data_IF_045327769293
#
_entry.id   IF_045327769293
#
_cell.length_a   1.000
_cell.length_b   1.000
_cell.length_c   1.000
_cell.angle_alpha   90.00
_cell.angle_beta   90.00
_cell.angle_gamma   90.00
#
_symmetry.space_group_name_H-M   'P 1'
#
loop_
_entity.id
_entity.type
_entity.pdbx_description
1 polymer ?
#
# COMPACT_ATOMS: atom_id res chain seq x y z
N UNK A 1 -93.35 -8.78 15.70
CA UNK A 1 -92.40 -9.25 15.14
C UNK A 1 -91.40 -8.63 14.85
N UNK A 2 -91.92 -7.25 14.96
CA UNK A 2 -90.68 -5.90 14.05
C UNK A 2 -89.40 -5.91 15.11
N UNK A 3 -89.50 -6.01 16.54
CA UNK A 3 -88.40 -5.48 17.28
C UNK A 3 -87.33 -6.59 17.70
N UNK A 4 -87.47 -7.89 16.93
CA UNK A 4 -86.47 -8.54 17.22
C UNK A 4 -85.56 -8.78 16.00
N UNK A 5 -86.25 -8.06 14.85
CA UNK A 5 -85.42 -8.05 13.42
C UNK A 5 -84.30 -6.65 13.60
N UNK A 6 -84.91 -5.70 14.42
CA UNK A 6 -84.51 -4.32 14.48
C UNK A 6 -82.62 -4.73 15.46
N UNK A 7 -83.02 -5.42 16.85
CA UNK A 7 -81.82 -6.14 17.29
C UNK A 7 -80.71 -6.83 16.71
N UNK A 8 -80.99 -7.41 16.08
CA UNK A 8 -80.38 -8.69 14.67
C UNK A 8 -79.65 -7.34 13.34
N UNK A 9 -80.04 -6.48 13.26
CA UNK A 9 -79.58 -5.31 12.32
C UNK A 9 -78.61 -4.44 13.05
N UNK A 10 -78.74 -4.06 14.53
CA UNK A 10 -77.77 -3.42 15.36
C UNK A 10 -76.47 -3.99 15.82
N UNK A 11 -76.62 -5.48 15.40
CA UNK A 11 -75.45 -6.34 15.88
C UNK A 11 -74.98 -6.43 14.81
N UNK A 12 -75.42 -6.78 13.91
CA UNK A 12 -74.71 -7.07 12.27
C UNK A 12 -73.74 -5.66 12.19
N UNK A 13 -74.36 -4.47 12.47
CA UNK A 13 -73.61 -3.52 12.07
C UNK A 13 -72.43 -2.93 13.38
N UNK A 14 -72.58 -3.52 14.41
CA UNK A 14 -71.54 -3.13 15.15
C UNK A 14 -70.48 -4.77 14.96
N UNK A 15 -70.83 -5.68 14.67
CA UNK A 15 -69.89 -6.57 14.03
C UNK A 15 -68.95 -6.18 12.74
N UNK A 16 -69.61 -5.12 12.13
CA UNK A 16 -69.05 -4.81 10.80
C UNK A 16 -67.93 -3.86 11.02
N UNK A 17 -68.27 -2.88 12.21
CA UNK A 17 -68.07 -1.53 12.44
C UNK A 17 -66.21 -2.07 13.45
N UNK A 18 -66.35 -3.10 14.60
CA UNK A 18 -65.27 -3.95 15.07
C UNK A 18 -64.21 -4.52 14.15
N UNK A 19 -64.99 -5.31 13.21
CA UNK A 19 -64.35 -5.92 11.94
C UNK A 19 -63.08 -4.76 11.00
N UNK A 20 -64.20 -3.72 10.66
CA UNK A 20 -63.58 -2.40 10.24
C UNK A 20 -62.15 -2.23 10.59
N UNK A 21 -62.43 -2.09 12.29
CA UNK A 21 -61.95 -1.39 13.11
C UNK A 21 -60.40 -2.24 13.45
N UNK A 22 -60.84 -3.72 13.58
CA UNK A 22 -59.82 -4.69 13.84
C UNK A 22 -58.36 -4.88 12.14
N UNK A 23 -59.76 -4.54 11.39
CA UNK A 23 -58.69 -4.44 10.12
C UNK A 23 -58.07 -3.30 10.04
N UNK A 24 -58.26 -2.01 10.69
CA UNK A 24 -57.54 -1.28 10.36
C UNK A 24 -56.13 -0.77 11.31
N UNK A 25 -56.55 -1.58 12.26
CA UNK A 25 -55.79 -1.89 13.17
C UNK A 25 -54.61 -2.64 13.25
N UNK A 26 -54.66 -3.66 12.45
CA UNK A 26 -54.49 -4.24 11.99
C UNK A 26 -52.95 -4.10 10.76
N UNK A 27 -53.59 -3.07 10.17
CA UNK A 27 -53.25 -2.40 8.41
C UNK A 27 -51.92 -1.47 9.59
N UNK A 28 -52.34 -0.69 10.57
CA UNK A 28 -51.63 0.24 10.80
C UNK A 28 -50.29 0.04 11.56
N UNK A 29 -50.27 -1.51 12.82
CA UNK A 29 -48.49 -1.95 13.10
C UNK A 29 -48.60 -2.95 12.08
N UNK A 30 -49.12 -3.76 10.61
CA UNK A 30 -48.44 -4.12 9.75
C UNK A 30 -47.52 -3.20 9.45
N UNK A 31 -48.09 -1.59 8.99
CA UNK A 31 -47.10 -0.55 8.34
C UNK A 31 -45.93 -0.11 9.03
N UNK A 32 -46.32 0.02 10.66
CA UNK A 32 -45.28 -0.06 11.34
C UNK A 32 -44.45 -0.44 11.68
N UNK A 33 -44.51 -2.14 11.86
CA UNK A 33 -43.37 -2.76 11.76
C UNK A 33 -42.87 -2.99 10.21
N UNK A 34 -43.29 -2.63 8.74
CA UNK A 34 -42.58 -2.29 8.11
C UNK A 34 -41.74 -1.46 7.99
N UNK A 35 -41.91 0.18 8.71
CA UNK A 35 -40.88 0.87 9.07
C UNK A 35 -39.83 1.17 9.72
N UNK A 36 -40.25 0.25 11.07
CA UNK A 36 -38.90 -0.36 12.19
C UNK A 36 -38.09 -1.38 11.74
N UNK A 37 -39.08 -2.11 10.99
CA UNK A 37 -37.73 -2.77 9.68
C UNK A 37 -36.71 -2.36 9.41
N UNK A 38 -37.40 -1.50 8.25
CA UNK A 38 -36.95 -0.51 7.19
C UNK A 38 -35.72 0.19 7.99
N UNK A 39 -35.92 1.07 8.74
CA UNK A 39 -35.03 1.73 9.97
C UNK A 39 -34.08 1.04 9.97
N UNK A 40 -34.64 -0.09 11.00
CA UNK A 40 -33.02 -1.03 11.42
C UNK A 40 -31.70 -1.57 10.94
N UNK A 41 -33.06 -2.03 9.11
CA UNK A 41 -31.67 -2.24 8.21
C UNK A 41 -31.28 -1.52 7.68
N UNK A 42 -31.76 0.45 7.59
CA UNK A 42 -30.23 1.01 7.20
C UNK A 42 -29.90 1.76 8.24
N UNK A 43 -29.80 1.36 9.64
CA UNK A 43 -29.16 1.48 10.81
C UNK A 43 -27.78 0.58 10.88
N UNK A 44 -28.53 -0.88 10.47
CA UNK A 44 -27.06 -1.67 10.88
C UNK A 44 -26.35 -1.59 9.39
N UNK A 45 -26.55 -1.06 8.19
CA UNK A 45 -25.63 -1.16 6.99
C UNK A 45 -24.66 0.15 7.28
N UNK A 46 -25.68 1.52 7.55
CA UNK A 46 -24.84 2.57 8.18
C UNK A 46 -23.66 2.08 8.75
N UNK A 47 -23.83 1.60 9.84
CA UNK A 47 -22.92 1.04 11.03
C UNK A 47 -21.67 0.06 10.32
N UNK A 48 -22.24 -0.95 9.51
CA UNK A 48 -21.32 -1.82 8.98
C UNK A 48 -20.77 -1.41 7.65
N UNK A 49 -20.77 0.12 7.15
CA UNK A 49 -20.08 1.10 6.24
C UNK A 49 -19.07 1.90 7.24
N UNK A 50 -19.50 2.25 8.17
CA UNK A 50 -18.61 2.98 9.02
C UNK A 50 -17.41 2.36 10.22
N UNK A 51 -17.69 0.95 10.26
CA UNK A 51 -17.08 0.03 10.70
C UNK A 51 -16.10 -0.58 9.36
N UNK A 52 -16.34 -0.30 8.23
CA UNK A 52 -15.69 -1.29 6.97
C UNK A 52 -14.56 0.03 6.57
N UNK A 53 -15.17 1.37 6.65
CA UNK A 53 -14.05 2.28 6.60
C UNK A 53 -13.30 2.74 7.45
N UNK A 54 -14.19 2.14 9.16
CA UNK A 54 -13.03 2.95 9.68
C UNK A 54 -12.07 1.14 9.88
N UNK A 55 -11.92 0.47 9.53
CA UNK A 55 -11.15 -1.29 9.73
C UNK A 55 -10.55 -0.72 8.13
N UNK A 56 -10.50 -0.29 6.98
CA UNK A 56 -9.98 0.26 5.92
C UNK A 56 -8.66 1.11 6.22
N UNK A 57 -9.17 1.90 6.97
CA UNK A 57 -7.63 2.65 7.70
C UNK A 57 -7.21 2.46 8.57
N UNK A 58 -7.20 1.43 9.04
CA UNK A 58 -5.96 1.26 10.27
C UNK A 58 -5.35 -0.10 9.74
N UNK A 59 -4.11 0.30 9.68
CA UNK A 59 -3.19 -0.90 8.72
C UNK A 59 -2.32 -0.93 10.44
N UNK A 60 -2.46 -2.22 11.02
CA UNK A 60 -2.00 -2.50 12.61
C UNK A 60 -0.34 -3.13 11.96
N UNK A 61 0.61 -2.13 12.69
CA UNK A 61 2.24 -2.81 12.12
C UNK A 61 2.54 -3.37 13.50
N UNK A 62 2.66 -4.68 13.38
CA UNK A 62 3.83 -4.81 14.76
C UNK A 62 5.15 -4.63 14.40
N UNK A 63 5.75 -4.03 15.44
CA UNK A 63 7.07 -4.20 15.43
C UNK A 63 7.73 -5.17 15.54
N UNK A 64 9.26 -5.32 15.25
CA UNK A 64 9.92 -6.57 15.71
C UNK A 64 10.14 -6.61 17.13
N UNK A 65 9.56 -6.18 17.87
CA UNK A 65 9.45 -6.74 19.54
C UNK A 65 8.35 -6.88 20.13
N UNK A 66 7.54 -6.86 18.98
CA UNK A 66 5.63 -7.36 19.02
C UNK A 66 4.98 -7.00 19.52
N UNK A 67 4.85 -5.11 19.84
CA UNK A 67 4.39 -4.02 20.14
C UNK A 67 3.65 -3.87 19.23
N UNK A 68 2.16 -3.19 19.60
CA UNK A 68 1.06 -2.76 18.17
C UNK A 68 1.20 -1.14 18.99
N UNK A 69 2.15 -0.62 17.23
CA UNK A 69 1.92 0.42 16.88
C UNK A 69 0.89 1.08 16.67
N UNK A 70 0.16 1.60 17.94
CA UNK A 70 -0.57 2.58 16.75
C UNK A 70 -0.61 3.42 15.63
N UNK A 71 -0.46 3.31 14.39
CA UNK A 71 -0.59 4.04 13.52
C UNK A 71 -1.51 4.84 13.24
N UNK A 72 -1.91 6.22 13.36
CA UNK A 72 -2.98 7.07 12.86
C UNK A 72 -2.76 6.57 10.86
N UNK A 73 -4.04 6.11 10.71
CA UNK A 73 -4.16 5.97 9.21
C UNK A 73 -3.72 6.68 8.15
N UNK A 74 -2.72 6.33 8.21
CA UNK A 74 -1.72 6.97 6.53
C UNK A 74 -2.73 6.79 5.23
N UNK A 75 -2.94 7.65 4.86
CA UNK A 75 -3.37 7.27 3.49
C UNK A 75 -2.88 6.51 2.35
N UNK A 76 -3.37 5.46 1.95
CA UNK A 76 -3.12 4.56 1.49
C UNK A 76 -1.93 4.85 0.50
N UNK A 77 -2.49 5.69 -0.26
CA UNK A 77 -1.31 6.62 -1.50
C UNK A 77 -0.38 7.74 -0.42
N UNK A 78 0.11 7.72 0.54
CA UNK A 78 0.74 8.01 1.33
C UNK A 78 1.69 6.76 1.95
N UNK A 79 1.63 5.56 1.83
CA UNK A 79 2.42 4.40 2.29
C UNK A 79 2.60 3.54 1.17
N UNK A 80 1.93 3.75 -0.01
CA UNK A 80 2.93 3.59 -1.43
C UNK A 80 3.74 4.06 -2.24
N UNK A 81 3.50 5.77 -1.33
CA UNK A 81 4.91 6.70 -1.86
C UNK A 81 6.19 6.32 -0.83
N UNK A 82 5.74 5.94 0.24
CA UNK A 82 7.07 6.06 1.18
C UNK A 82 7.51 4.49 0.91
N UNK A 83 6.75 3.34 0.85
CA UNK A 83 7.11 2.01 0.48
C UNK A 83 8.12 2.40 -1.15
N UNK A 84 7.49 2.97 -2.10
CA UNK A 84 8.26 3.34 -3.24
C UNK A 84 9.76 4.31 -2.99
N UNK A 85 10.02 4.85 -2.05
CA UNK A 85 11.16 5.79 -1.97
C UNK A 85 11.94 4.89 -1.06
N UNK A 86 11.56 4.10 -0.22
CA UNK A 86 12.29 2.82 -0.09
C UNK A 86 13.01 2.01 -0.63
N UNK A 87 12.07 1.73 -1.69
CA UNK A 87 12.48 0.80 -2.37
C UNK A 87 13.53 1.23 -3.20
N UNK A 88 13.01 2.44 -3.95
CA UNK A 88 14.31 3.36 -4.06
C UNK A 88 15.59 3.94 -3.89
N UNK A 89 15.37 3.84 -1.93
CA UNK A 89 16.70 3.45 -1.86
C UNK A 89 17.57 2.60 -1.17
N UNK A 90 16.72 1.58 -1.32
CA UNK A 90 17.19 0.15 -1.17
C UNK A 90 18.37 -0.57 -2.77
N UNK A 91 17.60 -0.02 -3.89
CA UNK A 91 17.78 -0.39 -4.62
C UNK A 91 19.00 0.82 -5.30
N UNK A 92 19.38 1.83 -5.22
CA UNK A 92 20.69 2.62 -5.15
C UNK A 92 21.77 1.77 -4.22
N UNK A 93 21.13 1.25 -3.05
CA UNK A 93 21.85 1.13 -1.97
C UNK A 93 22.44 -0.36 -2.43
N UNK A 94 22.07 -1.01 -2.76
CA UNK A 94 22.16 -2.52 -3.19
C UNK A 94 22.91 -2.57 -4.24
N UNK A 95 22.73 -1.82 -5.37
CA UNK A 95 23.60 -1.98 -7.00
C UNK A 95 24.81 -1.03 -6.38
N UNK A 96 24.89 -0.36 -5.78
CA UNK A 96 26.10 1.14 -5.91
C UNK A 96 27.05 0.68 -4.46
N UNK A 97 26.43 0.23 -3.71
CA UNK A 97 27.80 0.21 -2.22
C UNK A 97 28.08 -1.30 -2.21
N UNK A 98 29.21 -1.14 -2.32
CA UNK A 98 30.19 -2.12 -1.62
C UNK A 98 31.49 -2.07 -2.05
N UNK A 99 32.41 -2.89 -0.66
CA UNK A 99 33.26 -3.01 -0.35
C UNK A 99 33.69 -4.40 -0.11
N UNK A 100 35.22 -4.95 -0.03
CA UNK A 100 35.56 -6.10 0.35
C UNK A 100 34.59 -7.21 1.02
N UNK A 101 33.79 -7.00 1.80
CA UNK A 101 33.30 -8.23 2.54
C UNK A 101 31.21 -7.47 1.80
N UNK A 102 31.13 -6.64 1.57
CA UNK A 102 29.43 -6.68 1.33
C UNK A 102 29.17 -6.72 -0.61
N UNK A 103 30.20 -6.88 -1.27
CA UNK A 103 30.18 -7.24 -2.37
C UNK A 103 29.19 -8.06 -2.96
N UNK A 104 29.11 -9.21 -2.68
CA UNK A 104 28.60 -10.17 -2.79
C UNK A 104 27.24 -10.41 -2.48
N UNK A 105 27.35 -10.30 -1.66
CA UNK A 105 25.93 -10.07 -0.54
C UNK A 105 25.11 -9.35 -1.59
N UNK A 106 25.64 -7.76 -1.62
CA UNK A 106 24.70 -6.87 -2.05
C UNK A 106 24.39 -6.67 -3.53
N UNK A 107 25.50 -7.63 -4.64
CA UNK A 107 24.66 -7.98 -5.87
C UNK A 107 23.68 -8.88 -5.62
N UNK A 108 23.67 -9.91 -5.39
CA UNK A 108 22.80 -10.96 -5.14
C UNK A 108 21.19 -10.33 -4.18
N UNK A 109 21.46 -9.57 -3.36
CA UNK A 109 20.31 -8.54 -2.87
C UNK A 109 19.62 -7.49 -3.74
N UNK A 110 20.35 -7.12 -4.87
CA UNK A 110 19.70 -6.07 -5.82
C UNK A 110 18.93 -6.77 -6.89
N UNK A 111 19.03 -8.05 -7.36
CA UNK A 111 18.32 -8.89 -8.34
C UNK A 111 17.29 -9.92 -7.65
N UNK A 112 16.78 -9.10 -6.39
CA UNK A 112 15.54 -8.92 -5.65
C UNK A 112 15.09 -7.66 -6.04
N UNK A 113 15.61 -6.50 -6.58
CA UNK A 113 14.37 -5.28 -6.80
C UNK A 113 14.86 -4.49 -8.19
N UNK A 114 16.05 -5.28 -8.92
CA UNK A 114 15.59 -5.04 -10.35
C UNK A 114 16.12 -5.90 -11.25
N UNK A 115 15.44 -6.01 -12.45
CA UNK A 115 15.17 -6.69 -13.40
C UNK A 115 17.59 -7.20 -13.37
N UNK A 116 17.35 -8.84 -13.79
CA UNK A 116 18.74 -9.14 -13.91
C UNK A 116 19.76 -8.92 -15.40
N UNK A 117 19.02 -8.23 -16.44
CA UNK A 117 19.57 -7.33 -17.83
C UNK A 117 20.14 -6.52 -17.09
N UNK A 118 19.29 -5.45 -16.32
CA UNK A 118 19.93 -4.00 -16.06
C UNK A 118 20.52 -3.93 -15.14
N UNK A 119 20.28 -5.09 -13.87
CA UNK A 119 21.65 -4.78 -12.78
C UNK A 119 22.67 -5.51 -13.30
N UNK A 120 22.93 -6.38 -14.60
CA UNK A 120 24.14 -6.93 -15.00
C UNK A 120 24.72 -5.93 -15.55
N UNK A 121 24.19 -5.31 -16.32
CA UNK A 121 25.13 -3.90 -17.49
C UNK A 121 25.26 -2.91 -16.14
N UNK A 122 24.65 -2.71 -15.10
CA UNK A 122 25.32 -1.80 -14.16
C UNK A 122 26.94 -2.53 -13.41
N UNK A 123 26.59 -3.86 -13.14
CA UNK A 123 27.57 -4.67 -12.64
C UNK A 123 29.05 -4.72 -13.66
N UNK A 124 28.52 -4.67 -14.77
CA UNK A 124 29.84 -4.92 -16.11
C UNK A 124 30.20 -3.50 -16.03
N UNK A 125 29.92 -2.18 -16.09
CA UNK A 125 30.28 -0.97 -15.98
C UNK A 125 30.92 -1.46 -14.38
N UNK A 126 30.89 -1.33 -13.18
CA UNK A 126 31.56 -1.57 -12.05
C UNK A 126 33.18 -2.09 -12.32
N UNK A 127 32.99 -3.61 -13.14
CA UNK A 127 33.87 -4.23 -13.33
C UNK A 127 34.95 -3.58 -14.75
N UNK A 128 34.69 -3.36 -15.33
CA UNK A 128 35.06 -2.77 -16.40
C UNK A 128 36.29 -1.71 -16.15
N UNK A 129 35.14 -0.35 -15.28
CA UNK A 129 35.94 0.57 -14.30
C UNK A 129 36.71 -0.17 -13.36
N UNK A 130 36.90 -1.29 -13.12
CA UNK A 130 38.21 -1.92 -12.28
C UNK A 130 37.36 -1.75 -10.50
N UNK A 131 36.13 -1.14 -10.74
CA UNK A 131 36.07 -0.49 -8.60
C UNK A 131 35.69 -2.02 -8.31
N UNK A 132 35.33 -2.97 -8.68
CA UNK A 132 35.08 -4.58 -8.09
C UNK A 132 36.84 -4.82 -7.27
N UNK A 133 37.79 -4.83 -8.18
CA UNK A 133 39.03 -4.95 -8.22
C UNK A 133 39.40 -3.75 -6.78
N UNK A 134 39.21 -2.82 -6.89
CA UNK A 134 39.92 -1.82 -6.45
C UNK A 134 39.24 -2.08 -5.01
N UNK A 135 37.94 -2.51 -5.17
CA UNK A 135 37.26 -3.14 -3.31
C UNK A 135 37.95 -4.20 -3.03
N UNK A 136 38.03 -5.10 -3.50
CA UNK A 136 38.69 -6.34 -3.34
C UNK A 136 40.76 -6.41 -3.08
N UNK A 137 41.15 -5.64 -3.62
CA UNK A 137 42.70 -5.40 -3.68
C UNK A 137 43.12 -4.23 -2.62
N UNK A 138 42.69 -3.78 -3.03
CA UNK A 138 43.07 -2.30 -2.36
C UNK A 138 42.41 -1.69 -1.45
N UNK A 139 40.77 -2.07 -0.90
CA UNK A 139 40.25 -2.18 0.36
C UNK A 139 39.65 -0.92 -0.19
N UNK A 140 39.08 0.15 -1.33
CA UNK A 140 38.49 1.41 -1.53
C UNK A 140 36.85 1.11 -1.29
N UNK A 141 36.68 1.70 -0.17
CA UNK A 141 34.57 1.29 -0.12
C UNK A 141 34.04 2.24 -1.05
N UNK A 142 32.95 1.76 -1.55
CA UNK A 142 31.90 2.59 -2.40
C UNK A 142 30.70 2.74 -1.22
N UNK A 143 30.39 3.57 -1.21
CA UNK A 143 29.16 4.06 0.07
C UNK A 143 28.37 5.03 -0.98
N UNK A 144 27.07 4.47 -0.90
CA UNK A 144 26.11 5.10 -1.45
C UNK A 144 25.04 5.67 -0.45
N UNK A 145 24.48 7.21 -0.88
CA UNK A 145 23.37 7.70 -0.03
C UNK A 145 22.68 8.21 -0.94
N UNK A 146 21.04 7.54 -0.73
CA UNK A 146 19.67 8.49 -1.38
C UNK A 146 19.85 9.41 -0.85
N UNK A 147 19.36 10.42 -2.18
CA UNK A 147 19.49 11.90 -2.26
C UNK A 147 17.60 12.46 -2.23
N UNK A 148 17.17 11.88 -3.06
CA UNK A 148 15.36 12.33 -3.24
C UNK A 148 15.02 11.48 -4.29
N UNK A 149 13.70 11.62 -4.31
CA UNK A 149 12.74 11.64 -5.95
C UNK A 149 12.67 12.39 -6.41
N UNK A 150 12.86 12.30 -7.93
CA UNK A 150 12.84 13.93 -8.80
C UNK A 150 11.86 14.01 -9.67
N UNK A 151 10.92 12.25 -9.94
CA UNK A 151 10.06 12.48 -10.45
C UNK A 151 9.31 11.17 -10.35
N UNK A 152 8.18 11.08 -10.14
CA UNK A 152 6.79 9.92 -9.91
C UNK A 152 5.93 10.07 -10.82
N UNK A 153 5.97 8.92 -12.28
CA UNK A 153 4.84 9.04 -12.86
C UNK A 153 4.06 7.67 -12.78
N UNK A 154 2.06 7.82 -12.32
CA UNK A 154 2.11 6.79 -12.29
C UNK A 154 1.23 6.37 -14.07
N UNK A 155 1.16 5.11 -13.96
CA UNK A 155 0.87 4.50 -15.37
C UNK A 155 -0.04 3.07 -15.39
N UNK A 156 -1.02 3.27 -15.27
CA UNK A 156 -2.27 1.79 -14.52
C UNK A 156 -0.95 1.57 -13.39
N UNK A 157 -0.94 0.21 -13.33
CA UNK A 157 -0.26 -0.50 -12.23
C UNK A 157 1.10 -0.40 -12.17
N UNK A 158 1.79 0.15 -13.02
CA UNK A 158 2.93 0.72 -13.25
C UNK A 158 3.73 2.14 -12.92
N UNK A 159 4.62 2.50 -12.71
CA UNK A 159 5.37 3.83 -12.13
C UNK A 159 6.49 4.25 -12.66
N UNK A 160 6.66 4.65 -13.42
CA UNK A 160 7.88 5.29 -13.57
C UNK A 160 8.53 6.45 -12.70
N UNK A 161 9.62 6.35 -12.47
CA UNK A 161 10.44 6.33 -11.18
C UNK A 161 11.74 7.27 -11.68
N UNK A 162 11.96 8.64 -11.20
CA UNK A 162 13.29 9.29 -11.13
C UNK A 162 13.96 9.67 -10.17
N UNK A 163 15.44 8.92 -9.28
CA UNK A 163 15.71 9.65 -8.10
C UNK A 163 17.33 9.96 -8.48
N UNK A 164 18.05 10.49 -7.59
CA UNK A 164 19.12 10.77 -7.40
C UNK A 164 19.77 10.03 -5.94
N UNK A 165 20.63 9.77 -6.46
CA UNK A 165 21.78 8.93 -5.20
C UNK A 165 23.20 9.68 -5.25
N UNK A 166 24.03 9.75 -4.01
CA UNK A 166 25.52 10.67 -4.37
C UNK A 166 26.00 9.05 -3.88
N UNK A 167 27.55 8.55 -4.38
CA UNK A 167 27.97 7.44 -4.42
C UNK A 167 29.33 8.64 -4.07
N UNK A 168 29.58 7.88 -2.90
CA UNK A 168 30.92 8.17 -2.02
C UNK A 168 32.29 7.48 -2.60
N UNK A 169 33.11 7.63 -3.12
CA UNK A 169 34.47 6.31 -3.28
C UNK A 169 35.22 6.99 -2.53
N UNK A 170 35.91 6.19 -1.26
CA UNK A 170 36.71 6.10 -0.50
C UNK A 170 37.80 5.63 -0.91
N UNK A 171 39.26 6.22 -0.62
CA UNK A 171 40.41 5.18 -1.02
C UNK A 171 41.10 6.20 0.18
N UNK A 172 41.85 5.64 1.34
CA UNK A 172 42.51 5.98 1.93
C UNK A 172 41.93 7.48 2.69
N UNK A 173 42.47 8.03 2.73
CA UNK A 173 42.35 9.81 2.99
C UNK A 173 41.52 10.75 2.21
N UNK A 174 41.14 9.98 0.84
CA UNK A 174 40.73 10.63 -0.27
C UNK A 174 39.41 10.09 -0.73
N UNK A 175 38.38 10.97 -0.81
CA UNK A 175 36.94 10.92 -1.02
C UNK A 175 36.41 11.51 -2.47
N UNK A 176 36.10 10.59 -3.12
CA UNK A 176 35.56 11.31 -4.40
C UNK A 176 33.69 11.30 -4.64
N UNK A 177 32.85 12.13 -5.39
CA UNK A 177 31.63 11.62 -5.09
C UNK A 177 30.92 11.92 -6.41
N UNK A 178 30.39 11.26 -6.86
CA UNK A 178 29.49 11.44 -8.40
C UNK A 178 28.30 10.85 -7.98
N UNK A 179 27.36 11.70 -8.96
CA UNK A 179 26.05 11.44 -8.36
C UNK A 179 25.16 10.72 -9.54
N UNK A 180 24.58 9.93 -9.27
CA UNK A 180 23.58 8.95 -9.94
C UNK A 180 22.38 8.85 -10.20
N UNK A 181 22.31 9.71 -11.55
CA UNK A 181 20.48 10.04 -11.80
C UNK A 181 20.02 8.34 -11.82
N UNK A 182 19.07 7.74 -11.43
CA UNK A 182 18.48 6.90 -11.97
C UNK A 182 17.14 6.69 -12.14
N UNK A 183 16.61 6.09 -13.23
CA UNK A 183 15.27 6.44 -13.89
C UNK A 183 14.90 4.71 -14.30
N UNK A 184 13.18 4.19 -13.88
CA UNK A 184 13.19 3.25 -14.33
C UNK A 184 11.43 3.08 -14.32
N UNK A 185 10.83 1.54 -14.77
CA UNK A 185 9.81 1.52 -14.49
C UNK A 185 9.74 0.91 -13.47
N UNK A 186 9.06 0.81 -12.71
CA UNK A 186 8.27 0.13 -11.32
C UNK A 186 7.20 -0.41 -10.95
N UNK A 187 6.61 -1.75 -11.12
CA UNK A 187 6.09 -2.73 -10.71
C UNK A 187 5.37 -2.89 -9.41
N UNK A 188 4.03 -2.83 -8.91
CA UNK A 188 4.23 -3.84 -7.69
C UNK A 188 3.68 -4.98 -7.78
N UNK A 189 4.38 -6.24 -7.07
CA UNK A 189 4.25 -7.41 -6.73
C UNK A 189 4.11 -7.84 -5.52
N UNK A 190 4.02 -9.55 -5.37
CA UNK A 190 3.90 -9.76 -4.68
C UNK A 190 5.80 -9.64 -3.70
N UNK A 191 5.30 -8.98 -1.87
CA UNK A 191 6.07 -8.83 -1.51
C UNK A 191 6.76 -10.31 -0.95
N UNK A 192 8.23 -9.94 -1.16
CA UNK A 192 9.46 -11.72 -0.87
C UNK A 192 10.24 -11.03 0.69
N UNK A 193 9.84 -11.53 1.65
CA UNK A 193 10.93 -11.35 2.80
C UNK A 193 11.89 -12.39 2.75
N UNK A 194 13.30 -12.23 3.40
CA UNK A 194 13.28 -10.85 3.69
C UNK A 194 14.20 -9.65 2.49
N UNK A 195 13.73 -10.42 1.51
CA UNK A 195 15.02 -9.65 0.09
C UNK A 195 14.29 -8.80 -0.37
N UNK A 196 13.02 -8.91 -0.35
CA UNK A 196 12.29 -7.44 -1.03
C UNK A 196 10.35 -7.26 -0.26
N UNK A 197 10.83 -6.50 1.19
CA UNK A 197 9.81 -6.54 1.89
C UNK A 197 8.40 -5.16 1.03
N UNK A 198 9.34 -4.13 0.49
CA UNK A 198 8.53 -3.35 -0.22
C UNK A 198 7.69 -4.01 -1.03
N UNK A 199 7.71 -4.73 -1.73
CA UNK A 199 6.66 -5.75 -2.82
C UNK A 199 6.66 -4.73 -4.18
N UNK A 200 7.65 -3.59 -4.81
CA UNK A 200 8.10 -3.26 -5.62
C UNK A 200 9.29 -3.97 -6.31
N UNK A 201 9.38 -3.87 -7.55
CA UNK A 201 10.37 -4.71 -8.71
C UNK A 201 10.41 -3.34 -9.62
N UNK A 202 11.31 -3.11 -9.99
CA UNK A 202 12.42 -2.38 -11.04
C UNK A 202 12.22 -3.60 -12.54
N UNK A 203 11.48 -3.33 -13.58
CA UNK A 203 10.72 -3.86 -14.38
C UNK A 203 12.02 -3.35 -15.40
N UNK A 204 12.27 -1.68 -15.67
CA UNK A 204 13.39 -1.55 -16.42
C UNK A 204 14.37 -0.65 -15.43
N UNK A 205 15.34 -0.42 -15.55
CA UNK A 205 16.45 0.35 -14.62
C UNK A 205 17.63 0.66 -15.14
N UNK A 206 17.87 2.01 -15.31
CA UNK A 206 19.02 3.09 -16.01
C UNK A 206 19.75 3.63 -14.88
N UNK A 207 20.97 4.07 -15.38
CA UNK A 207 22.18 4.89 -14.24
C UNK A 207 22.73 5.64 -14.96
N UNK A 208 22.64 7.25 -14.77
CA UNK A 208 23.31 7.97 -15.35
C UNK A 208 24.62 8.25 -14.41
N UNK A 209 25.91 8.92 -14.52
CA UNK A 209 26.42 8.94 -13.54
C UNK A 209 27.48 10.83 -13.65
N UNK A 210 27.43 11.82 -13.04
CA UNK A 210 27.66 12.88 -13.54
C UNK A 210 28.88 13.07 -11.81
N UNK A 211 29.98 13.95 -12.28
CA UNK A 211 30.34 14.23 -11.28
C UNK A 211 30.49 15.62 -10.83
N UNK A 212 31.00 15.13 -9.41
CA UNK A 212 30.47 16.24 -8.09
C UNK A 212 31.46 17.15 -7.71
#
# INVERSE_FOLDING_TARGET
MEKKNILNIKNILRDFSRLAEARRNHTFRTKLVFIFSAVTIAMVLLFAYRVVNGAMNKILVVNEGGEFVHFKAVRQDMLYESLLKKHCRNTAYFLNRFDRLSLQENRARALFLVNKPDAGTIFAKYQADRAYGDALELGVVYKTEFERIIDVRADGDEYHVRFSSVLSIINGGETRKVRILSEGTVMHGTSRFPENVSGFFFRTYNQQYELL
#
